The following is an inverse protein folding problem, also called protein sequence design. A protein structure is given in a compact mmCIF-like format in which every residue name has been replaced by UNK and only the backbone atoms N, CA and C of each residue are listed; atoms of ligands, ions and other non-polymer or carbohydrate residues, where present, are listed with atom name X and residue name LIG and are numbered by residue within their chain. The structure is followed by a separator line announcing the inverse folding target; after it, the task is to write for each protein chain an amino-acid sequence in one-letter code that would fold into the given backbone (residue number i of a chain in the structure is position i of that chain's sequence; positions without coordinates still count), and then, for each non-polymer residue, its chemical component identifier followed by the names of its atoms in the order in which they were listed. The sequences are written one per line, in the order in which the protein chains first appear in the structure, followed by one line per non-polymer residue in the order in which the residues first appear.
data_IF_236972379945
#
_entry.id   IF_236972379945
#
_cell.length_a   1.000
_cell.length_b   1.000
_cell.length_c   1.000
_cell.angle_alpha   90.00
_cell.angle_beta   90.00
_cell.angle_gamma   90.00
#
_symmetry.space_group_name_H-M   'P 1'
#
loop_
_entity.id
_entity.type
_entity.pdbx_description
1 polymer ?
#
# COMPACT_ATOMS: atom_id res chain seq x y z
N UNK A 1 6.55 -16.26 -3.13
CA UNK A 1 6.01 -16.51 -4.48
C UNK A 1 6.20 -15.01 -4.84
N UNK A 2 6.72 -14.85 -6.39
CA UNK A 2 6.63 -13.51 -6.86
C UNK A 2 5.08 -13.21 -6.98
N UNK A 3 4.43 -13.77 -7.57
CA UNK A 3 3.26 -13.31 -7.82
C UNK A 3 2.52 -13.10 -6.71
N UNK A 4 2.66 -13.49 -5.30
CA UNK A 4 1.81 -12.38 -4.16
C UNK A 4 2.25 -10.87 -3.90
N UNK A 5 3.71 -11.11 -4.43
CA UNK A 5 4.16 -9.83 -4.12
C UNK A 5 3.59 -8.57 -5.09
N UNK A 6 3.63 -9.17 -6.53
CA UNK A 6 2.88 -8.21 -7.14
C UNK A 6 1.57 -7.98 -7.51
N UNK A 7 0.74 -8.98 -6.77
CA UNK A 7 -0.58 -8.57 -6.23
C UNK A 7 -0.67 -7.84 -5.11
N UNK A 8 -0.27 -7.67 -4.23
CA UNK A 8 0.19 -6.60 -3.11
C UNK A 8 0.51 -5.21 -3.42
N UNK A 9 1.29 -5.52 -4.06
CA UNK A 9 2.03 -4.19 -4.83
C UNK A 9 0.88 -3.52 -5.59
N UNK A 10 0.25 -4.04 -6.31
CA UNK A 10 -1.08 -3.86 -7.65
C UNK A 10 -2.40 -2.93 -6.41
N UNK A 11 -2.75 -3.85 -5.45
CA UNK A 11 -3.78 -3.50 -4.53
C UNK A 11 -3.39 -2.21 -3.28
N UNK A 12 -1.84 -2.09 -3.34
CA UNK A 12 -1.67 -1.04 -2.72
C UNK A 12 -1.58 0.03 -3.68
N UNK A 13 -1.23 0.14 -4.76
CA UNK A 13 -0.98 1.13 -5.18
C UNK A 13 -2.35 2.32 -5.81
N UNK A 14 -3.23 0.72 -5.86
CA UNK A 14 -4.90 1.00 -6.52
C UNK A 14 -5.67 2.21 -5.17
N UNK A 15 -5.21 1.46 -4.00
CA UNK A 15 -5.91 2.29 -3.06
C UNK A 15 -5.11 3.32 -2.73
N UNK A 16 -3.51 3.74 -2.92
CA UNK A 16 -3.43 5.26 -3.04
C UNK A 16 -3.31 6.07 -3.79
N UNK A 17 -4.27 5.96 -5.24
CA UNK A 17 -4.22 6.28 -5.98
C UNK A 17 -5.96 6.84 -6.17
N UNK A 18 -6.56 5.69 -4.74
CA UNK A 18 -7.97 6.61 -5.04
C UNK A 18 -8.21 7.21 -3.38
N UNK A 19 -7.20 6.37 -2.63
CA UNK A 19 -7.50 7.08 -1.20
C UNK A 19 -7.17 8.89 -0.89
N UNK A 20 -8.31 9.44 -0.29
CA UNK A 20 -7.96 10.96 -0.13
C UNK A 20 -6.80 11.41 0.51
N UNK A 21 -6.53 10.50 1.38
CA UNK A 21 -5.15 10.89 2.25
C UNK A 21 -4.24 8.87 2.61
N UNK A 22 -3.20 8.99 3.36
CA UNK A 22 -2.50 7.81 3.53
C UNK A 22 -3.24 7.32 4.72
N UNK A 23 -4.09 7.90 5.52
CA UNK A 23 -5.10 7.65 6.58
C UNK A 23 -6.09 6.54 6.12
N UNK A 24 -6.50 7.45 5.59
CA UNK A 24 -8.21 6.14 4.56
C UNK A 24 -7.42 5.60 3.88
N UNK A 25 -6.40 5.58 3.50
CA UNK A 25 -5.60 3.91 2.44
C UNK A 25 -5.14 3.41 3.85
N UNK A 26 -4.61 3.40 4.78
CA UNK A 26 -4.43 2.48 5.97
C UNK A 26 -5.70 1.77 5.90
N UNK A 27 -7.04 2.21 6.11
CA UNK A 27 -8.40 2.19 6.31
C UNK A 27 -8.75 1.15 5.75
N UNK A 28 -8.71 1.58 3.90
CA UNK A 28 -8.88 0.80 2.82
C UNK A 28 -8.19 -0.62 2.91
N UNK A 29 -7.16 -0.56 3.67
CA UNK A 29 -6.38 -1.64 2.81
C UNK A 29 -6.21 -2.59 4.20
N UNK A 30 -6.86 -2.22 5.66
CA UNK A 30 -7.28 -2.98 6.61
C UNK A 30 -5.99 -3.43 7.33
N UNK A 31 -4.66 -2.54 7.32
CA UNK A 31 -3.39 -3.02 7.86
C UNK A 31 -2.79 -1.91 8.86
N UNK A 32 -2.00 -2.22 9.68
CA UNK A 32 -1.31 -1.30 10.50
C UNK A 32 -0.76 -0.09 9.78
N UNK A 33 -0.69 1.33 10.36
CA UNK A 33 -0.03 2.30 10.48
C UNK A 33 1.77 1.60 10.05
N UNK A 34 2.11 1.25 10.81
CA UNK A 34 3.30 0.53 10.94
C UNK A 34 3.99 -0.32 9.42
N UNK A 35 3.06 -1.69 9.37
CA UNK A 35 2.62 -2.38 7.93
C UNK A 35 2.63 -1.58 6.78
N UNK A 36 1.96 -0.55 6.55
CA UNK A 36 1.52 0.05 5.54
C UNK A 36 3.37 1.25 5.36
N UNK A 37 3.63 1.60 6.06
CA UNK A 37 5.16 2.56 5.76
C UNK A 37 5.96 1.50 5.20
N UNK A 38 5.96 0.26 5.81
CA UNK A 38 6.84 -0.64 5.56
C UNK A 38 7.04 -1.13 4.08
N UNK A 39 5.45 -1.44 3.73
CA UNK A 39 5.08 -2.10 2.47
C UNK A 39 5.43 -0.92 1.13
N UNK A 40 5.21 0.26 1.78
CA UNK A 40 5.74 1.74 0.71
C UNK A 40 7.33 1.49 0.25
N UNK A 41 8.14 1.66 1.50
CA UNK A 41 9.30 1.34 1.37
C UNK A 41 9.90 -0.11 0.11
N UNK A 42 9.34 -1.40 1.07
CA UNK A 42 9.50 -2.23 0.20
C UNK A 42 9.30 -2.61 -1.26
N UNK A 43 8.19 -1.75 -1.84
CA UNK A 43 7.95 -1.56 -3.15
C UNK A 43 8.24 -0.21 -3.81
N UNK A 44 8.52 0.59 -3.06
CA UNK A 44 9.34 2.23 -3.73
C UNK A 44 8.18 2.92 -3.99
N UNK A 45 7.20 3.12 -3.54
CA UNK A 45 5.42 3.39 -3.42
C UNK A 45 5.66 4.92 -2.86
N UNK A 46 6.67 5.14 -1.83
CA UNK A 46 7.00 6.57 -0.82
C UNK A 46 6.73 7.87 -1.68
N UNK A 47 6.68 7.83 -3.03
CA UNK A 47 7.00 8.93 -3.37
C UNK A 47 5.09 9.64 -4.38
N UNK A 48 4.14 8.18 -3.79
CA UNK A 48 3.16 8.76 -4.69
C UNK A 48 2.49 9.61 -3.31
#
# INVERSE_FOLDING_TARGET
MEAIRDLERRLISEVLATAPNKSEAIKMLGISRRTFYLKLKEYGLTRL
#
